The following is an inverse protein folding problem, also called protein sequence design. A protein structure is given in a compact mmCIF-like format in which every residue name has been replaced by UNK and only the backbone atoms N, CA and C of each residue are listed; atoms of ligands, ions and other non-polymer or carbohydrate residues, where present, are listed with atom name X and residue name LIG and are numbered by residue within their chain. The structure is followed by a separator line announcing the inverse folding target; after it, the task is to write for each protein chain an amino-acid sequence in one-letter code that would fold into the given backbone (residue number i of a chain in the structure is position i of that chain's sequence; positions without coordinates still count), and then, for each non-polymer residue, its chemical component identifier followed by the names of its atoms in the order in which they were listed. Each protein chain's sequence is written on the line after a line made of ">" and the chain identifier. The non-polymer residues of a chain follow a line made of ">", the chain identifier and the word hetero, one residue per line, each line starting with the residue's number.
data_IF_251682845760
#
_entry.id   IF_251682845760
#
_cell.length_a   1.000
_cell.length_b   1.000
_cell.length_c   1.000
_cell.angle_alpha   90.00
_cell.angle_beta   90.00
_cell.angle_gamma   90.00
#
_symmetry.space_group_name_H-M   'P 1'
#
loop_
_entity.id
_entity.type
_entity.pdbx_description
1 polymer ?
#
# COMPACT_ATOMS: atom_id res chain seq x y z
N UNK A 1 -24.81 13.81 14.45
CA UNK A 1 -24.54 15.59 15.03
C UNK A 1 -25.50 15.87 13.60
N UNK A 2 -26.96 16.04 13.91
CA UNK A 2 -27.68 17.04 12.83
C UNK A 2 -27.61 18.20 13.20
N UNK A 3 -26.97 19.51 12.52
CA UNK A 3 -26.66 20.82 12.67
C UNK A 3 -27.66 21.32 11.54
N UNK A 4 -28.77 22.44 12.48
CA UNK A 4 -29.87 22.69 11.47
C UNK A 4 -29.10 24.13 11.52
N UNK A 5 -28.75 24.92 10.19
CA UNK A 5 -28.35 25.82 10.10
C UNK A 5 -29.75 26.68 9.45
N UNK A 6 -30.32 27.87 9.94
CA UNK A 6 -30.61 29.16 10.23
C UNK A 6 -30.25 30.20 9.65
N UNK A 7 -30.68 30.91 8.88
CA UNK A 7 -30.47 32.21 8.42
C UNK A 7 -29.46 32.23 7.41
N UNK A 8 -28.93 31.09 6.42
CA UNK A 8 -27.90 31.28 5.69
C UNK A 8 -27.59 32.14 4.91
N UNK A 9 -28.79 33.35 4.40
CA UNK A 9 -28.98 34.54 4.10
C UNK A 9 -28.15 35.66 4.54
N UNK A 10 -28.01 35.87 5.77
CA UNK A 10 -27.46 36.79 6.16
C UNK A 10 -25.91 37.17 6.20
N UNK A 11 -25.42 35.87 5.75
CA UNK A 11 -24.11 36.02 4.93
C UNK A 11 -23.85 36.95 3.83
N UNK A 12 -22.54 36.92 3.61
CA UNK A 12 -21.99 37.57 2.10
C UNK A 12 -21.79 36.37 1.59
N UNK A 13 -21.56 36.91 0.36
CA UNK A 13 -20.99 35.79 -0.52
C UNK A 13 -19.92 35.11 -0.61
N UNK A 14 -18.72 35.86 0.10
CA UNK A 14 -17.39 35.19 0.36
C UNK A 14 -17.70 34.35 1.93
N UNK A 15 -18.32 34.69 2.77
CA UNK A 15 -18.71 33.97 3.75
C UNK A 15 -19.28 32.59 3.34
N UNK A 16 -20.70 32.46 2.68
CA UNK A 16 -21.44 31.68 2.13
C UNK A 16 -20.25 30.50 1.36
N UNK A 17 -19.69 31.01 0.61
CA UNK A 17 -18.70 30.13 -0.30
C UNK A 17 -17.28 29.89 0.51
N UNK A 18 -17.20 30.46 1.68
CA UNK A 18 -16.01 29.87 3.06
C UNK A 18 -17.17 28.44 3.56
N UNK A 19 -17.90 28.80 3.96
CA UNK A 19 -18.97 27.88 4.32
C UNK A 19 -19.30 26.35 3.95
N UNK A 20 -19.55 26.66 2.45
CA UNK A 20 -19.69 25.66 1.58
C UNK A 20 -18.38 24.57 1.31
N UNK A 21 -17.10 25.76 1.10
CA UNK A 21 -15.76 25.15 1.72
C UNK A 21 -16.29 23.68 2.72
N UNK A 22 -15.98 24.52 3.97
CA UNK A 22 -16.18 23.83 5.32
C UNK A 22 -16.99 22.54 5.42
N UNK A 23 -18.15 23.07 4.93
CA UNK A 23 -18.95 22.19 4.91
C UNK A 23 -18.64 21.31 3.85
N UNK A 24 -18.10 21.14 2.58
CA UNK A 24 -17.73 20.11 1.85
C UNK A 24 -16.78 19.12 2.36
N UNK A 25 -15.38 20.01 3.17
CA UNK A 25 -14.48 19.48 3.47
C UNK A 25 -14.85 18.28 5.10
N UNK A 26 -15.43 19.03 5.95
CA UNK A 26 -16.29 18.36 6.83
C UNK A 26 -17.09 16.61 6.53
N UNK A 27 -17.56 16.97 4.84
CA UNK A 27 -18.55 16.05 4.55
C UNK A 27 -17.63 15.30 3.75
N UNK A 28 -16.00 15.20 3.52
CA UNK A 28 -15.39 13.92 2.61
C UNK A 28 -15.02 13.32 3.93
N UNK A 29 -15.72 11.97 3.22
CA UNK A 29 -15.48 10.97 3.77
C UNK A 29 -13.69 10.34 3.75
N UNK A 30 -13.26 10.11 4.46
CA UNK A 30 -12.08 9.50 4.59
C UNK A 30 -12.02 7.94 3.48
N UNK A 31 -11.33 7.90 3.14
CA UNK A 31 -10.96 6.87 1.81
C UNK A 31 -10.51 5.51 2.92
N UNK A 32 -9.41 6.25 4.04
CA UNK A 32 -8.76 5.53 4.75
C UNK A 32 -9.98 4.90 5.93
N UNK A 33 -10.06 3.25 5.77
CA UNK A 33 -11.08 2.50 6.83
C UNK A 33 -10.47 3.09 8.26
N UNK A 34 -11.15 3.39 9.42
CA UNK A 34 -11.32 3.65 10.40
C UNK A 34 -11.86 3.42 11.29
N UNK A 35 -12.15 2.12 12.02
CA UNK A 35 -13.33 1.71 13.05
C UNK A 35 -13.76 2.81 13.93
N UNK A 36 -14.94 2.78 13.97
CA UNK A 36 -15.77 3.63 15.16
C UNK A 36 -15.92 2.39 16.17
N UNK A 37 -16.04 3.57 17.64
CA UNK A 37 -15.75 2.85 18.97
C UNK A 37 -16.73 1.74 18.76
N UNK A 38 -16.16 0.47 19.05
CA UNK A 38 -16.98 -1.16 19.10
C UNK A 38 -17.71 -1.46 17.54
N UNK A 39 -16.94 -0.99 16.71
CA UNK A 39 -16.72 -1.56 15.07
C UNK A 39 -16.00 -2.58 15.17
N UNK A 40 -16.53 -3.81 14.69
CA UNK A 40 -15.53 -4.82 14.29
C UNK A 40 -14.71 -4.33 13.63
N UNK A 41 -13.43 -5.24 13.16
CA UNK A 41 -12.42 -4.72 12.12
C UNK A 41 -11.17 -6.08 12.43
N UNK A 42 -10.52 -6.86 11.59
CA UNK A 42 -10.15 -7.60 11.00
C UNK A 42 -8.42 -7.45 11.54
N UNK A 43 -7.53 -8.01 11.69
CA UNK A 43 -6.00 -7.43 11.96
C UNK A 43 -4.92 -8.83 11.91
N UNK A 44 -3.88 -8.93 11.43
CA UNK A 44 -2.66 -9.96 11.16
C UNK A 44 -2.07 -9.91 12.57
N UNK A 45 -1.84 -11.43 13.30
CA UNK A 45 -1.45 -11.52 14.52
C UNK A 45 0.12 -11.63 14.25
N UNK A 46 0.68 -12.14 15.00
CA UNK A 46 2.02 -12.67 15.12
C UNK A 46 2.44 -13.72 14.44
N UNK A 47 1.59 -14.92 14.04
CA UNK A 47 1.26 -16.12 13.66
C UNK A 47 0.67 -15.81 11.87
N UNK A 48 0.53 -14.51 11.45
CA UNK A 48 -0.27 -14.33 10.56
C UNK A 48 -1.29 -15.23 10.18
N UNK A 49 -1.90 -15.15 11.76
CA UNK A 49 -3.63 -15.60 11.07
C UNK A 49 -4.03 -14.66 11.23
N UNK A 50 -5.42 -14.44 10.66
CA UNK A 50 -6.41 -13.30 10.41
C UNK A 50 -7.40 -13.77 11.80
N UNK A 51 -7.42 -12.75 12.12
CA UNK A 51 -8.54 -12.83 13.52
C UNK A 51 -9.29 -10.81 13.48
N UNK A 52 -10.77 -11.07 14.29
CA UNK A 52 -11.35 -10.11 14.39
C UNK A 52 -11.15 -9.43 15.56
N UNK A 53 -11.80 -8.41 15.97
CA UNK A 53 -11.89 -7.49 17.51
C UNK A 53 -12.74 -6.21 17.37
N UNK A 54 -13.06 -6.11 18.36
CA UNK A 54 -13.84 -4.37 18.44
C UNK A 54 -12.98 -3.56 18.78
N UNK A 55 -12.93 -2.12 18.67
CA UNK A 55 -12.16 -0.84 18.11
C UNK A 55 -12.71 -0.13 19.24
N UNK A 56 -11.76 -0.48 20.04
CA UNK A 56 -11.89 0.62 21.93
C UNK A 56 -11.24 1.62 21.80
N UNK A 57 -10.37 1.94 21.01
CA UNK A 57 -9.43 3.31 20.95
C UNK A 57 -8.13 3.13 22.04
N UNK A 58 -8.11 1.72 22.18
CA UNK A 58 -7.02 1.57 23.66
C UNK A 58 -5.56 1.52 22.59
N UNK A 59 -4.29 1.30 23.40
CA UNK A 59 -3.09 1.50 22.56
C UNK A 59 -3.02 0.59 21.66
N UNK A 60 -3.39 -0.85 22.20
CA UNK A 60 -3.31 -1.72 20.87
C UNK A 60 -4.26 -1.55 19.06
N UNK A 61 -5.40 -1.16 19.61
CA UNK A 61 -6.28 -0.15 18.30
C UNK A 61 -5.17 0.46 17.46
N UNK A 62 -4.69 1.59 18.37
CA UNK A 62 -3.80 2.72 17.91
C UNK A 62 -2.69 2.04 17.14
N UNK A 63 -1.51 1.51 18.03
CA UNK A 63 -0.78 0.48 17.29
C UNK A 63 -1.06 0.02 16.28
N UNK A 64 -1.98 -0.85 15.97
CA UNK A 64 -2.81 -1.78 14.46
C UNK A 64 -2.99 -0.53 13.60
N UNK A 65 -3.75 0.38 14.10
CA UNK A 65 -4.04 1.63 12.87
C UNK A 65 -2.53 2.14 12.10
N UNK A 66 -1.59 2.80 13.06
CA UNK A 66 -0.87 3.54 12.62
C UNK A 66 0.10 2.45 11.59
N UNK A 67 0.21 1.05 11.95
CA UNK A 67 0.90 0.13 11.51
C UNK A 67 0.43 -0.13 10.35
N UNK A 68 -0.56 0.04 9.88
CA UNK A 68 -1.66 -0.50 8.99
C UNK A 68 -2.21 -1.31 8.57
N UNK A 69 -2.17 -2.10 9.89
CA UNK A 69 -2.70 -3.53 10.56
C UNK A 69 -4.27 -3.88 10.66
N UNK A 70 -5.05 -2.82 10.33
CA UNK A 70 -6.71 -2.61 10.23
C UNK A 70 -7.40 -2.55 8.81
N UNK A 71 -8.12 -3.83 8.91
CA UNK A 71 -8.87 -4.40 7.58
C UNK A 71 -10.55 -3.92 7.88
N UNK A 72 -10.94 -3.59 6.57
CA UNK A 72 -12.63 -3.53 6.96
C UNK A 72 -13.58 -4.80 6.97
N UNK A 73 -12.65 -5.51 5.85
CA UNK A 73 -12.83 -6.91 5.35
C UNK A 73 -11.92 -8.27 5.79
N UNK A 74 -11.93 -9.69 5.95
CA UNK A 74 -11.23 -10.51 5.54
C UNK A 74 -10.43 -11.00 4.52
N UNK A 75 -11.36 -10.43 3.29
CA UNK A 75 -10.19 -10.19 1.84
C UNK A 75 -9.77 -9.46 1.84
N UNK A 76 -9.36 -7.94 2.28
CA UNK A 76 -8.50 -7.56 2.61
C UNK A 76 -7.17 -8.15 3.13
N UNK A 77 -7.15 -8.11 4.59
CA UNK A 77 -6.02 -8.74 4.89
C UNK A 77 -5.71 -9.97 4.20
N UNK A 78 -6.60 -11.11 3.74
CA UNK A 78 -5.73 -11.92 2.99
C UNK A 78 -4.98 -11.44 2.08
N UNK A 79 -5.39 -10.45 1.07
CA UNK A 79 -4.79 -9.49 0.02
C UNK A 79 -3.68 -9.28 0.59
N UNK A 80 -3.83 -8.53 1.86
CA UNK A 80 -2.21 -7.47 2.45
C UNK A 80 -1.36 -8.82 2.83
N UNK A 81 -1.49 -9.82 3.41
CA UNK A 81 -1.22 -11.17 3.75
C UNK A 81 -0.11 -11.54 2.53
N UNK A 82 -1.03 -12.28 1.45
CA UNK A 82 -0.30 -12.16 0.17
C UNK A 82 0.57 -11.52 -0.54
N UNK A 83 0.37 -10.32 -0.22
CA UNK A 83 0.99 -8.79 -1.39
C UNK A 83 2.42 -9.26 0.06
N UNK A 84 2.46 -8.69 1.53
CA UNK A 84 3.72 -9.01 1.70
C UNK A 84 4.46 -10.16 1.17
N UNK A 85 3.53 -11.63 1.35
CA UNK A 85 4.54 -12.80 1.07
C UNK A 85 5.51 -12.77 -0.40
N UNK A 86 4.54 -12.27 -1.40
CA UNK A 86 5.05 -12.52 -3.02
C UNK A 86 5.89 -11.51 -2.56
N UNK A 87 6.08 -10.16 -1.97
CA UNK A 87 6.95 -8.88 -1.99
C UNK A 87 8.20 -9.52 -1.29
N UNK A 88 8.31 -10.63 -0.28
CA UNK A 88 9.24 -11.47 0.89
C UNK A 88 10.06 -12.08 -0.37
N UNK A 89 9.32 -13.14 -0.74
CA UNK A 89 9.54 -14.29 -1.78
C UNK A 89 10.60 -13.42 -2.72
N UNK A 90 9.86 -12.19 -3.49
CA UNK A 90 10.70 -11.37 -4.34
C UNK A 90 12.30 -11.00 -3.96
N UNK A 91 12.01 -10.07 -2.75
CA UNK A 91 13.21 -9.66 -2.06
C UNK A 91 14.39 -10.79 -1.77
N UNK A 92 14.23 -11.87 -1.21
CA UNK A 92 14.30 -12.85 -0.77
C UNK A 92 15.65 -13.20 -1.97
N UNK A 93 14.63 -13.46 -3.46
CA UNK A 93 15.16 -14.17 -4.68
C UNK A 93 16.10 -13.32 -4.78
N UNK A 94 16.03 -12.14 -4.95
CA UNK A 94 17.16 -11.10 -5.73
C UNK A 94 18.37 -11.00 -4.75
N UNK A 95 17.98 -11.00 -3.40
CA UNK A 95 19.31 -11.50 -2.20
C UNK A 95 20.37 -12.49 -2.45
N UNK A 96 19.60 -13.69 -3.01
CA UNK A 96 20.14 -14.86 -3.24
C UNK A 96 21.20 -15.04 -4.84
N UNK A 97 20.35 -14.40 -5.90
CA UNK A 97 21.17 -14.59 -6.99
C UNK A 97 21.65 -13.54 -7.77
N UNK A 98 21.53 -12.36 -6.90
CA UNK A 98 22.34 -11.29 -7.23
C UNK A 98 23.97 -11.57 -7.02
N UNK A 99 24.32 -11.15 -8.31
CA UNK A 99 26.06 -11.54 -8.23
C UNK A 99 26.81 -10.97 -7.38
N UNK A 100 25.68 -9.47 -6.62
CA UNK A 100 26.76 -8.33 -5.77
C UNK A 100 25.68 -7.61 -4.98
N UNK A 101 26.13 -6.91 -4.18
CA UNK A 101 25.24 -6.20 -3.45
C UNK A 101 24.98 -4.57 -4.27
N UNK A 102 23.68 -4.27 -4.87
CA UNK A 102 23.48 -2.91 -5.73
C UNK A 102 23.91 -1.91 -4.85
N UNK A 103 25.29 -1.38 -5.56
CA UNK A 103 26.12 -0.22 -5.84
C UNK A 103 25.49 0.61 -6.55
N UNK A 104 24.75 1.77 -5.32
CA UNK A 104 24.12 3.21 -6.30
C UNK A 104 25.08 4.44 -6.70
N UNK A 105 26.13 4.15 -5.87
CA UNK A 105 27.51 4.96 -6.13
C UNK A 105 27.66 4.48 -7.31
N UNK A 106 28.04 3.17 -8.28
CA UNK A 106 28.27 2.85 -9.57
C UNK A 106 27.41 3.18 -10.68
N UNK A 107 27.78 4.38 -11.14
CA UNK A 107 26.70 4.70 -12.42
C UNK A 107 26.86 4.24 -13.43
N UNK A 108 28.19 3.27 -13.25
CA UNK A 108 28.12 2.59 -15.14
C UNK A 108 27.50 0.86 -15.17
N UNK A 109 26.99 0.52 -13.65
CA UNK A 109 26.46 -0.71 -13.65
C UNK A 109 24.81 -0.34 -13.61
N UNK A 110 24.20 -1.05 -14.85
CA UNK A 110 22.92 -1.41 -14.51
C UNK A 110 22.29 -1.97 -13.04
N UNK A 111 21.08 -1.36 -12.47
CA UNK A 111 20.50 -1.76 -11.91
C UNK A 111 18.58 -2.05 -12.74
N UNK A 112 18.66 -3.78 -12.48
CA UNK A 112 16.92 -3.95 -13.35
C UNK A 112 16.25 -4.11 -12.03
N UNK A 113 15.02 -4.09 -12.49
CA UNK A 113 13.96 -4.08 -11.72
C UNK A 113 12.46 -4.56 -13.00
N UNK A 114 11.58 -5.08 -11.97
CA UNK A 114 10.73 -5.24 -12.02
C UNK A 114 9.75 -4.20 -12.68
N UNK A 115 8.87 -4.08 -13.90
CA UNK A 115 8.02 -2.98 -14.15
C UNK A 115 6.74 -3.43 -14.35
N UNK A 116 5.61 -2.81 -14.51
CA UNK A 116 4.28 -2.68 -15.24
C UNK A 116 4.28 -1.70 -16.35
N UNK A 117 3.72 -2.63 -17.69
CA UNK A 117 3.45 -1.81 -18.64
C UNK A 117 2.25 -2.18 -19.50
N UNK A 118 1.24 -1.69 -19.93
CA UNK A 118 -0.05 -2.25 -20.66
C UNK A 118 -0.29 -3.35 -20.08
N UNK A 119 -0.40 -3.54 -18.96
CA UNK A 119 -0.80 -4.89 -18.23
C UNK A 119 -0.34 -6.40 -17.99
N UNK A 120 1.24 -5.78 -18.44
CA UNK A 120 2.11 -6.82 -18.58
C UNK A 120 3.60 -6.83 -17.24
N UNK A 121 3.82 -7.24 -17.04
CA UNK A 121 5.13 -7.22 -16.35
C UNK A 121 6.27 -7.37 -17.59
N UNK A 122 7.19 -6.10 -17.05
CA UNK A 122 8.34 -5.87 -18.35
C UNK A 122 9.24 -5.81 -16.90
N UNK A 123 10.82 -6.21 -17.60
CA UNK A 123 12.39 -5.82 -16.80
C UNK A 123 12.74 -4.84 -17.47
N UNK A 124 13.32 -3.54 -16.83
CA UNK A 124 13.66 -2.40 -17.37
C UNK A 124 15.15 -1.88 -16.30
N UNK A 125 16.00 -1.45 -16.90
CA UNK A 125 17.36 -1.18 -16.38
C UNK A 125 17.34 0.32 -15.71
N UNK A 126 18.56 0.52 -14.78
CA UNK A 126 18.01 1.89 -14.68
C UNK A 126 19.81 2.22 -13.62
N UNK A 127 20.13 3.33 -14.31
CA UNK A 127 21.58 3.72 -13.91
C UNK A 127 21.90 4.31 -12.37
N UNK A 128 20.80 5.20 -12.26
CA UNK A 128 20.89 6.32 -11.57
C UNK A 128 19.65 6.39 -10.58
N UNK A 129 18.62 5.83 -11.09
CA UNK A 129 17.14 6.35 -10.42
C UNK A 129 16.91 4.80 -9.83
N UNK A 130 16.53 5.05 -8.21
CA UNK A 130 15.95 4.51 -7.50
C UNK A 130 14.55 4.71 -6.86
N UNK A 131 13.42 4.20 -7.28
CA UNK A 131 12.53 4.00 -7.00
C UNK A 131 12.21 3.39 -5.13
N UNK A 132 11.05 4.19 -4.96
CA UNK A 132 10.90 3.58 -3.68
C UNK A 132 10.22 2.12 -3.22
N UNK A 133 10.59 1.58 -2.76
CA UNK A 133 10.44 0.16 -2.07
C UNK A 133 10.13 -0.89 -3.31
N UNK A 134 10.99 -0.42 -4.56
CA UNK A 134 11.41 -0.70 -5.37
C UNK A 134 12.44 -2.48 -5.33
N UNK A 135 12.66 -3.97 -5.71
CA UNK A 135 13.29 -4.29 -6.02
C UNK A 135 14.00 -4.98 -7.08
N UNK A 136 15.53 -4.71 -6.79
CA UNK A 136 16.86 -4.02 -7.76
C UNK A 136 17.15 -5.59 -8.05
N UNK A 137 17.74 -6.37 -9.35
CA UNK A 137 18.61 -7.50 -9.90
C UNK A 137 19.90 -6.83 -10.74
N UNK A 138 20.80 -7.50 -10.37
CA UNK A 138 22.41 -7.14 -11.28
C UNK A 138 22.00 -7.91 -12.51
N UNK A 139 21.21 -8.40 -13.04
CA UNK A 139 21.14 -8.53 -14.73
C UNK A 139 19.34 -8.67 -14.49
N UNK A 140 18.98 -8.53 -16.39
CA UNK A 140 17.79 -8.99 -16.84
C UNK A 140 17.29 -10.53 -16.32
N UNK A 141 18.39 -11.22 -16.82
CA UNK A 141 18.51 -12.67 -16.54
C UNK A 141 17.57 -13.27 -14.82
N UNK A 142 18.08 -12.44 -13.92
CA UNK A 142 18.23 -12.70 -13.05
C UNK A 142 16.22 -11.98 -12.40
N UNK A 143 16.22 -11.15 -12.97
CA UNK A 143 15.09 -10.32 -13.16
C UNK A 143 13.76 -11.11 -14.01
N UNK A 144 14.06 -11.54 -14.70
CA UNK A 144 13.29 -12.40 -15.60
C UNK A 144 12.65 -14.07 -15.01
N UNK A 145 13.66 -14.73 -14.52
CA UNK A 145 13.64 -15.77 -13.98
C UNK A 145 13.15 -16.01 -12.05
N UNK A 146 12.98 -14.43 -11.57
CA UNK A 146 12.39 -14.03 -10.59
C UNK A 146 10.78 -14.31 -10.86
N UNK A 147 10.60 -13.79 -12.16
CA UNK A 147 9.04 -13.63 -12.44
C UNK A 147 8.20 -15.41 -12.81
N UNK A 148 9.36 -15.70 -13.42
CA UNK A 148 9.29 -17.12 -13.77
C UNK A 148 8.81 -18.05 -12.70
N UNK A 149 9.69 -17.90 -11.62
CA UNK A 149 9.58 -18.68 -10.03
C UNK A 149 8.73 -18.14 -9.40
N UNK A 150 8.37 -16.91 -9.09
CA UNK A 150 7.49 -16.85 -8.03
C UNK A 150 6.08 -16.45 -8.87
N UNK A 151 5.93 -16.35 -10.31
CA UNK A 151 5.16 -16.41 -10.82
C UNK A 151 4.31 -15.07 -11.18
N UNK A 152 4.32 -14.96 -13.03
CA UNK A 152 3.60 -13.42 -13.24
C UNK A 152 2.48 -13.34 -12.62
N UNK A 153 1.26 -13.78 -12.80
CA UNK A 153 0.11 -13.24 -12.08
C UNK A 153 0.38 -13.34 -10.95
N UNK A 154 0.95 -13.86 -9.84
CA UNK A 154 0.77 -13.70 -8.42
C UNK A 154 1.88 -12.12 -8.59
N UNK A 155 2.58 -11.61 -9.14
CA UNK A 155 3.70 -10.90 -9.39
C UNK A 155 2.29 -9.30 -9.57
N UNK A 156 1.87 -9.35 -10.23
CA UNK A 156 0.66 -8.77 -11.15
C UNK A 156 -0.41 -8.64 -10.30
N UNK A 157 -0.89 -9.71 -9.88
CA UNK A 157 -2.01 -9.50 -8.91
C UNK A 157 -1.72 -8.47 -7.33
N UNK A 158 -0.81 -9.24 -7.10
CA UNK A 158 -0.35 -9.13 -5.55
C UNK A 158 0.58 -7.76 -5.48
N UNK A 159 1.56 -7.20 -6.39
CA UNK A 159 2.69 -6.33 -6.18
C UNK A 159 1.74 -4.67 -7.50
N UNK A 160 1.40 -5.28 -8.18
CA UNK A 160 0.97 -4.64 -9.48
C UNK A 160 -0.99 -4.41 -9.10
N UNK A 161 -1.18 -4.78 -8.53
CA UNK A 161 -3.04 -5.08 -8.43
C UNK A 161 -3.31 -4.56 -9.68
N UNK A 162 -3.48 -5.48 -10.55
CA UNK A 162 -4.08 -5.93 -12.31
C UNK A 162 -4.41 -7.42 -12.35
#
# INVERSE_FOLDING_TARGET
>A
MNIEIKNLDNLTEDEKETFNRLVAKANKKSKVFKPEHRQEYFYIDSYADILNTAFYKDNTDKTRFELGNIFETKEQEEFAIDKQKVYTELKRYALEHNEEEIDWNDIDKCKWCITKDCGKLNVYSFYRLQFLNQIYFTSEEIALNAIDEIGDDRIKKYLFEI
#
